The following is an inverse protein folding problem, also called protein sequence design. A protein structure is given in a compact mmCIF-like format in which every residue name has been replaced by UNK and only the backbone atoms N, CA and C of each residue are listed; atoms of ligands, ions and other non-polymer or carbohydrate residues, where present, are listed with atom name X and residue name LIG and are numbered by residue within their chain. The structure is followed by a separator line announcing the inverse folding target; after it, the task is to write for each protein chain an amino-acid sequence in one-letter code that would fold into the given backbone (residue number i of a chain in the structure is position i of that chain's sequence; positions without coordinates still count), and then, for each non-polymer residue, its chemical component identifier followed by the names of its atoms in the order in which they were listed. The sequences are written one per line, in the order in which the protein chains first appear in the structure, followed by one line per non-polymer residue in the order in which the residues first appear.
data_IF_495211714071
#
_entry.id   IF_495211714071
#
_cell.length_a   1.000
_cell.length_b   1.000
_cell.length_c   1.000
_cell.angle_alpha   90.00
_cell.angle_beta   90.00
_cell.angle_gamma   90.00
#
_symmetry.space_group_name_H-M   'P 1'
#
loop_
_entity.id
_entity.type
_entity.pdbx_description
1 polymer ?
#
# COMPACT_ATOMS: atom_id res chain seq x y z
N UNK A 1 -9.73 -18.31 -4.46
CA UNK A 1 -10.50 -17.56 -3.75
C UNK A 1 -10.38 -18.39 -2.68
N UNK A 2 -11.66 -19.25 -2.30
CA UNK A 2 -11.45 -19.72 -0.57
C UNK A 2 -10.60 -20.59 -0.06
N UNK A 3 -9.62 -21.12 -0.74
CA UNK A 3 -8.46 -22.21 -0.21
C UNK A 3 -7.71 -20.83 0.01
N UNK A 4 -7.30 -19.80 -0.13
CA UNK A 4 -6.16 -18.85 0.19
C UNK A 4 -7.04 -18.11 1.05
N UNK A 5 -8.14 -17.78 1.20
CA UNK A 5 -8.78 -17.25 2.47
C UNK A 5 -8.92 -17.59 3.41
N UNK A 6 -9.03 -19.16 3.49
CA UNK A 6 -9.30 -20.00 4.52
C UNK A 6 -7.57 -20.13 4.89
N UNK A 7 -6.29 -20.50 4.64
CA UNK A 7 -4.65 -20.24 4.70
C UNK A 7 -4.62 -19.19 5.30
N UNK A 8 -5.29 -17.80 5.09
CA UNK A 8 -4.63 -16.00 5.53
C UNK A 8 -5.31 -15.90 6.69
N UNK A 9 -6.57 -16.55 6.65
CA UNK A 9 -7.50 -16.70 8.34
C UNK A 9 -6.69 -17.95 9.23
N UNK A 10 -5.94 -18.87 8.89
CA UNK A 10 -5.32 -20.13 9.64
C UNK A 10 -4.12 -19.01 9.91
N UNK A 11 -3.41 -18.33 9.31
CA UNK A 11 -1.78 -18.35 9.36
C UNK A 11 -1.55 -16.56 9.44
N UNK A 12 -2.76 -16.19 9.30
CA UNK A 12 -2.38 -14.35 9.14
C UNK A 12 -3.16 -13.68 10.68
N UNK A 13 -2.35 -13.36 11.50
CA UNK A 13 -2.68 -12.66 12.91
C UNK A 13 -3.86 -11.19 12.16
N UNK A 14 -5.12 -11.45 12.21
CA UNK A 14 -6.31 -10.25 12.78
C UNK A 14 -6.28 -10.35 10.69
N UNK A 15 -6.27 -11.18 10.33
CA UNK A 15 -6.45 -11.11 8.23
C UNK A 15 -7.96 -10.60 8.83
N UNK A 16 -8.20 -9.46 7.81
CA UNK A 16 -9.58 -9.19 7.01
C UNK A 16 -9.94 -9.99 6.16
N UNK A 17 -11.13 -10.87 5.99
CA UNK A 17 -11.86 -11.64 4.90
C UNK A 17 -11.95 -10.44 3.99
N UNK A 18 -12.19 -11.17 2.75
CA UNK A 18 -12.96 -10.15 1.67
C UNK A 18 -14.45 -9.46 1.77
N UNK A 19 -15.10 -10.08 2.87
CA UNK A 19 -16.45 -9.51 3.12
C UNK A 19 -16.32 -7.76 3.83
N UNK A 20 -15.00 -8.21 4.51
CA UNK A 20 -14.71 -6.90 5.32
C UNK A 20 -14.50 -5.42 4.76
N UNK A 21 -13.29 -6.06 3.52
CA UNK A 21 -12.49 -5.53 2.48
C UNK A 21 -14.13 -4.69 1.58
N UNK A 22 -13.56 -2.93 1.94
CA UNK A 22 -14.45 -2.38 0.99
C UNK A 22 -13.92 -2.52 -0.72
N UNK A 23 -15.29 -2.93 -1.60
CA UNK A 23 -14.42 -3.00 -2.63
C UNK A 23 -13.76 -1.25 -3.63
N UNK A 24 -12.92 -1.58 -4.70
CA UNK A 24 -12.30 -0.57 -4.98
C UNK A 24 -11.87 0.41 -4.39
N UNK A 25 -10.95 0.03 -3.04
CA UNK A 25 -10.94 1.00 -1.98
C UNK A 25 -9.16 1.10 -2.06
N UNK A 26 -8.57 1.82 -2.79
CA UNK A 26 -6.94 1.81 -3.25
C UNK A 26 -6.48 2.64 -2.19
N UNK A 27 -7.31 4.00 -1.73
CA UNK A 27 -7.28 5.10 -0.91
C UNK A 27 -6.89 4.18 0.86
N UNK A 28 -7.02 2.97 0.83
CA UNK A 28 -7.48 2.11 2.03
C UNK A 28 -6.41 1.29 2.30
N UNK A 29 -5.32 1.12 1.16
CA UNK A 29 -4.55 -0.12 1.15
C UNK A 29 -3.10 0.20 1.30
N UNK A 30 -1.96 0.42 2.44
CA UNK A 30 -0.64 1.19 2.60
C UNK A 30 -0.28 1.06 1.39
N UNK A 31 -0.24 -0.14 0.47
CA UNK A 31 0.44 -0.36 -0.51
C UNK A 31 0.43 0.50 -1.52
N UNK A 32 -0.70 0.28 -1.74
CA UNK A 32 -1.51 1.47 -3.40
C UNK A 32 -1.32 3.12 -2.90
N UNK A 33 -1.49 3.43 -1.67
CA UNK A 33 -1.42 4.63 -1.39
C UNK A 33 -0.12 5.37 -0.99
N UNK A 34 0.40 4.74 -1.22
CA UNK A 34 1.89 4.93 -0.01
C UNK A 34 3.02 4.18 -1.02
N UNK A 35 3.18 2.96 -0.63
CA UNK A 35 4.53 2.43 -1.40
C UNK A 35 4.41 2.14 -2.57
N UNK A 36 3.67 1.88 -3.34
CA UNK A 36 4.17 1.92 -4.98
C UNK A 36 4.26 3.23 -5.47
N UNK A 37 3.59 4.22 -4.72
CA UNK A 37 3.84 5.28 -5.37
C UNK A 37 5.39 5.83 -5.15
N UNK A 38 5.97 5.58 -4.15
CA UNK A 38 7.43 5.73 -4.07
C UNK A 38 8.05 4.98 -5.10
N UNK A 39 7.75 3.59 -5.15
CA UNK A 39 8.41 2.39 -6.13
C UNK A 39 8.52 3.28 -6.89
N UNK A 40 7.16 3.10 -7.73
CA UNK A 40 7.41 3.67 -9.21
C UNK A 40 7.98 4.81 -9.94
N UNK A 41 8.23 5.75 -8.33
CA UNK A 41 8.85 6.85 -8.90
C UNK A 41 10.20 6.77 -9.41
N UNK A 42 10.81 5.85 -8.58
CA UNK A 42 12.28 5.38 -8.03
C UNK A 42 12.19 4.67 -9.31
N UNK A 43 12.08 3.42 -9.72
CA UNK A 43 11.90 1.97 -10.79
C UNK A 43 11.60 3.26 -11.88
N UNK A 44 11.08 3.76 -11.96
CA UNK A 44 10.65 4.19 -13.12
C UNK A 44 11.38 5.60 -13.68
N UNK A 45 12.10 6.10 -13.10
CA UNK A 45 12.96 7.13 -13.34
C UNK A 45 14.01 7.34 -14.50
N UNK A 46 14.13 5.74 -14.94
CA UNK A 46 14.66 5.22 -16.16
C UNK A 46 14.63 4.32 -16.54
N UNK A 47 14.78 3.77 -17.87
CA UNK A 47 14.39 3.11 -18.77
C UNK A 47 15.07 1.69 -18.38
N UNK A 48 15.04 0.23 -18.39
CA UNK A 48 15.60 -0.89 -18.29
C UNK A 48 15.48 -1.89 -19.39
N UNK A 49 16.75 -2.69 -19.61
CA UNK A 49 17.01 -3.27 -20.86
C UNK A 49 16.40 -4.20 -20.31
N UNK A 50 16.26 -4.79 -19.43
CA UNK A 50 15.39 -6.50 -19.38
C UNK A 50 14.76 -5.91 -17.79
N UNK A 51 13.84 -7.35 -17.69
CA UNK A 51 13.21 -7.83 -16.92
C UNK A 51 13.94 -7.95 -15.44
N UNK A 52 15.19 -8.97 -16.24
CA UNK A 52 16.44 -9.06 -15.01
C UNK A 52 16.66 -7.82 -14.43
N UNK A 53 17.00 -6.91 -15.10
CA UNK A 53 17.36 -5.71 -14.71
C UNK A 53 16.44 -4.62 -13.65
N UNK A 54 15.10 -4.49 -14.79
CA UNK A 54 14.22 -4.17 -13.35
C UNK A 54 14.04 -4.69 -12.38
N UNK A 55 13.98 -5.85 -12.00
CA UNK A 55 13.76 -6.73 -10.44
C UNK A 55 14.80 -6.34 -9.60
N UNK A 56 16.28 -6.06 -10.34
CA UNK A 56 17.15 -5.90 -9.81
C UNK A 56 17.49 -4.25 -8.93
N UNK A 57 16.55 -3.47 -9.32
CA UNK A 57 16.39 -2.06 -9.14
C UNK A 57 15.20 -2.18 -8.42
N UNK A 58 14.24 -2.53 -7.88
CA UNK A 58 13.07 -3.34 -7.48
C UNK A 58 13.53 -3.44 -6.05
N UNK A 59 14.18 -4.55 -6.19
CA UNK A 59 14.68 -5.27 -5.05
C UNK A 59 15.92 -4.42 -3.74
N UNK A 60 16.69 -3.40 -4.84
CA UNK A 60 17.16 -2.43 -3.99
C UNK A 60 16.47 -1.08 -3.73
N UNK A 61 15.36 -0.52 -4.39
CA UNK A 61 15.00 0.07 -3.34
C UNK A 61 14.17 0.01 -2.84
N UNK A 62 13.32 -1.16 -2.94
CA UNK A 62 13.12 -1.99 -1.74
C UNK A 62 13.37 -1.57 -0.28
N UNK A 63 14.61 -2.45 -0.21
CA UNK A 63 15.89 -2.59 0.72
C UNK A 63 16.68 -1.03 0.63
N UNK A 64 16.13 0.13 0.15
CA UNK A 64 16.91 1.42 0.55
C UNK A 64 15.76 2.29 1.46
N UNK A 65 14.47 1.23 0.70
CA UNK A 65 13.03 2.35 1.58
C UNK A 65 13.29 2.85 3.64
N UNK A 66 13.12 3.58 3.44
CA UNK A 66 13.08 4.46 4.51
C UNK A 66 12.31 3.08 5.96
N UNK A 67 12.65 2.80 6.33
CA UNK A 67 11.23 2.10 7.75
C UNK A 67 10.36 3.27 8.30
N UNK A 68 11.08 4.47 8.27
CA UNK A 68 10.38 5.45 9.01
C UNK A 68 9.22 5.32 8.42
N UNK A 69 9.34 5.99 6.92
CA UNK A 69 8.10 6.09 5.96
C UNK A 69 7.43 4.95 5.98
N UNK A 70 7.60 3.45 5.99
CA UNK A 70 7.11 2.31 5.93
C UNK A 70 6.19 2.46 7.24
N UNK A 71 6.52 3.00 8.41
CA UNK A 71 6.12 3.02 9.69
C UNK A 71 4.88 4.03 9.48
N UNK A 72 5.28 5.20 8.99
CA UNK A 72 4.16 6.10 8.67
C UNK A 72 3.27 6.11 7.82
N UNK A 73 3.28 5.28 7.21
CA UNK A 73 2.39 4.85 5.44
C UNK A 73 1.63 4.20 6.56
N UNK A 74 1.84 2.96 7.38
CA UNK A 74 1.24 1.78 7.95
C UNK A 74 0.63 3.20 9.22
N UNK A 75 0.81 3.59 10.09
CA UNK A 75 -0.02 4.39 10.81
C UNK A 75 -1.04 5.80 10.04
N UNK A 76 -0.78 5.49 8.87
CA UNK A 76 -1.82 6.31 8.37
C UNK A 76 -3.20 5.63 7.70
N UNK A 77 -3.10 3.85 8.04
CA UNK A 77 -4.18 3.32 7.45
C UNK A 77 -5.68 3.69 8.58
N UNK A 78 -5.51 3.99 9.44
CA UNK A 78 -6.78 4.06 10.53
C UNK A 78 -7.27 5.33 10.15
N UNK A 79 -6.20 6.78 9.96
CA UNK A 79 -7.15 7.82 9.61
C UNK A 79 -7.68 7.57 8.50
N UNK A 80 -7.11 6.85 7.51
CA UNK A 80 -7.58 6.96 6.25
C UNK A 80 -9.35 6.47 6.23
N UNK A 81 -9.42 5.34 7.02
CA UNK A 81 -10.40 4.24 7.44
C UNK A 81 -11.66 5.39 7.94
N UNK A 82 -11.28 6.11 8.92
CA UNK A 82 -11.56 7.04 9.50
C UNK A 82 -12.31 8.38 8.48
N UNK A 83 -11.54 8.46 7.91
CA UNK A 83 -11.84 9.30 6.83
C UNK A 83 -13.12 8.85 5.72
N UNK A 84 -12.73 7.85 5.34
CA UNK A 84 -13.53 6.71 4.10
C UNK A 84 -15.00 6.55 5.01
N UNK A 85 -15.02 6.06 6.24
CA UNK A 85 -16.49 6.17 7.34
C UNK A 85 -17.03 7.63 7.47
N UNK A 86 -16.46 8.30 7.85
CA UNK A 86 -16.94 10.39 7.74
C UNK A 86 -17.33 10.53 6.02
N UNK A 87 -16.94 9.94 5.20
CA UNK A 87 -17.65 10.37 3.73
C UNK A 87 -18.87 9.01 3.28
N UNK A 88 -18.96 8.32 4.65
CA UNK A 88 -20.26 7.08 3.90
C UNK A 88 -19.56 6.44 3.37
N UNK A 89 -18.54 6.15 2.84
CA UNK A 89 -17.95 5.21 1.82
C UNK A 89 -17.65 6.32 0.42
N UNK A 90 -18.04 7.37 0.21
CA UNK A 90 -17.38 8.03 -0.49
C UNK A 90 -15.50 8.42 -0.51
N UNK A 91 -15.46 8.96 -1.51
CA UNK A 91 -13.97 9.43 -1.74
C UNK A 91 -13.63 10.35 -1.20
N UNK A 92 -12.28 10.35 -0.39
CA UNK A 92 -12.16 11.04 0.59
C UNK A 92 -10.69 11.89 0.39
N UNK A 93 -10.29 13.34 0.36
CA UNK A 93 -8.80 13.52 1.02
C UNK A 93 -8.09 13.75 2.09
N UNK A 94 -7.06 13.22 2.68
CA UNK A 94 -6.42 13.81 3.25
C UNK A 94 -5.49 14.92 3.76
N UNK A 95 -5.78 16.46 4.57
CA UNK A 95 -4.83 17.08 4.27
C UNK A 95 -3.33 16.77 4.89
N UNK A 96 -2.28 17.18 3.85
CA UNK A 96 -1.00 16.91 4.69
C UNK A 96 0.14 15.94 4.29
N UNK A 97 -0.87 14.27 3.30
CA UNK A 97 -0.10 13.97 2.97
C UNK A 97 0.89 14.03 1.96
N UNK A 98 0.96 14.62 1.35
CA UNK A 98 2.01 14.50 0.21
C UNK A 98 3.30 15.61 0.42
N UNK A 99 3.47 15.19 1.90
CA UNK A 99 4.66 16.01 2.44
C UNK A 99 5.48 14.41 3.04
N UNK A 100 5.70 13.03 2.90
CA UNK A 100 5.85 12.50 3.46
C UNK A 100 7.22 12.33 2.61
N UNK A 101 7.42 12.74 1.56
CA UNK A 101 8.79 13.09 0.57
C UNK A 101 9.72 13.99 1.14
#
# INVERSE_FOLDING_TARGET
AKITQKWCEENLAAFWPWSIWPPSSPDCNPLDYGIWGVMERKTCSISHASVHALKAVVEKEWAEMSVDFIVKTCKAFRPRIEAMLKANGGHFELQGYYKLD
#
